data_IF_145402913450
#
_entry.id   IF_145402913450
#
_cell.length_a   1.000
_cell.length_b   1.000
_cell.length_c   1.000
_cell.angle_alpha   90.00
_cell.angle_beta   90.00
_cell.angle_gamma   90.00
#
_symmetry.space_group_name_H-M   'P 1'
#
loop_
_entity.id
_entity.type
_entity.pdbx_description
1 polymer ?
#
# COMPACT_ATOMS: atom_id res chain seq x y z
N UNK A 1 -16.88 42.80 0.47
CA UNK A 1 -16.16 42.87 1.22
C UNK A 1 -15.30 41.90 1.73
N UNK A 2 -14.05 42.15 0.90
CA UNK A 2 -12.95 40.71 1.21
C UNK A 2 -12.20 40.87 2.56
N UNK A 3 -12.47 39.70 3.40
CA UNK A 3 -11.86 39.36 4.87
C UNK A 3 -10.12 39.50 4.38
N UNK A 4 -9.09 40.71 4.93
CA UNK A 4 -7.99 40.76 4.80
C UNK A 4 -7.43 39.76 5.05
N UNK A 5 -6.31 39.41 4.10
CA UNK A 5 -5.30 37.89 4.16
C UNK A 5 -4.49 38.51 4.95
N UNK A 6 -4.49 37.98 5.90
CA UNK A 6 -3.38 38.04 7.16
C UNK A 6 -2.22 36.99 6.48
N UNK A 7 -1.33 37.33 6.00
CA UNK A 7 -0.20 36.43 5.23
C UNK A 7 0.08 35.36 6.59
N UNK A 8 -0.45 34.02 6.54
CA UNK A 8 0.45 33.28 7.97
C UNK A 8 1.65 33.32 8.08
N UNK A 9 2.04 34.03 8.74
CA UNK A 9 3.90 33.98 8.82
C UNK A 9 4.15 32.66 9.16
N UNK A 10 5.04 32.00 8.05
CA UNK A 10 6.41 30.95 8.01
C UNK A 10 6.98 30.49 9.33
N UNK A 11 6.81 31.44 10.32
CA UNK A 11 7.24 30.86 11.39
C UNK A 11 6.46 30.09 12.61
N UNK A 12 6.61 28.84 12.60
CA UNK A 12 6.12 27.63 12.82
C UNK A 12 5.95 28.20 14.67
N UNK A 13 5.01 28.18 15.30
CA UNK A 13 4.63 27.98 16.80
C UNK A 13 5.15 27.34 17.35
N UNK A 14 6.16 27.16 18.44
CA UNK A 14 6.46 26.55 19.30
C UNK A 14 5.86 25.53 20.44
N UNK A 15 5.24 24.71 20.23
CA UNK A 15 4.07 24.24 21.23
C UNK A 15 4.99 23.09 22.46
N UNK A 16 5.11 23.34 23.72
CA UNK A 16 5.52 22.16 24.72
C UNK A 16 4.76 21.15 24.18
N UNK A 17 5.77 19.69 24.46
CA UNK A 17 5.38 18.17 24.26
C UNK A 17 4.18 17.79 24.64
N UNK A 18 4.11 18.28 26.11
CA UNK A 18 2.90 17.88 27.00
C UNK A 18 1.30 18.19 26.28
N UNK A 19 1.31 19.41 25.72
CA UNK A 19 0.32 19.91 24.77
C UNK A 19 0.50 19.58 23.61
N UNK A 20 1.36 19.51 22.89
CA UNK A 20 1.03 18.17 21.68
C UNK A 20 0.15 16.77 21.87
N UNK A 21 0.36 16.37 22.78
CA UNK A 21 0.44 15.17 23.52
C UNK A 21 -1.30 14.99 23.82
N UNK A 22 -1.27 15.68 25.15
CA UNK A 22 -3.44 16.34 25.16
C UNK A 22 -4.03 16.91 23.68
N UNK A 23 -3.18 17.15 22.85
CA UNK A 23 -4.47 17.88 21.75
C UNK A 23 -4.47 16.54 20.89
N UNK A 24 -3.32 15.52 20.66
CA UNK A 24 -3.41 14.04 20.38
C UNK A 24 -4.48 13.48 20.71
N UNK A 25 -4.14 13.68 22.20
CA UNK A 25 -5.26 12.34 23.00
C UNK A 25 -6.81 12.66 22.69
N UNK A 26 -7.05 14.15 22.96
CA UNK A 26 -8.29 14.24 22.49
C UNK A 26 -8.45 14.31 21.39
N UNK A 27 -8.12 14.66 20.17
CA UNK A 27 -8.54 14.52 19.12
C UNK A 27 -8.62 12.88 18.75
N UNK A 28 -7.88 11.63 19.27
CA UNK A 28 -8.12 10.55 19.17
C UNK A 28 -9.51 10.09 19.70
N UNK A 29 -9.85 10.59 20.90
CA UNK A 29 -11.00 10.33 21.96
C UNK A 29 -12.28 10.72 21.42
N UNK A 30 -12.04 11.62 20.88
CA UNK A 30 -13.46 13.17 19.99
C UNK A 30 -13.46 11.92 18.36
N UNK A 31 -12.20 11.48 17.73
CA UNK A 31 -13.16 11.48 16.52
C UNK A 31 -12.82 9.74 15.77
N UNK A 32 -11.63 8.93 16.75
CA UNK A 32 -11.23 8.43 16.50
C UNK A 32 -11.38 7.00 17.13
N UNK A 33 -11.91 7.47 18.80
CA UNK A 33 -12.21 6.28 19.73
C UNK A 33 -13.12 5.42 18.94
N UNK A 34 -13.45 4.30 19.73
CA UNK A 34 -14.89 3.82 19.20
C UNK A 34 -16.07 4.12 20.08
N UNK A 35 -15.85 4.74 20.62
CA UNK A 35 -17.56 5.62 21.24
C UNK A 35 -17.88 6.83 20.61
N UNK A 36 -16.54 7.16 19.77
CA UNK A 36 -16.91 8.37 19.02
C UNK A 36 -17.37 7.88 17.50
N UNK A 37 -16.81 6.38 17.08
CA UNK A 37 -17.77 5.93 16.07
C UNK A 37 -18.91 5.69 16.22
N UNK A 38 -19.63 5.06 17.23
CA UNK A 38 -20.43 4.42 17.51
C UNK A 38 -21.76 6.08 17.72
N UNK A 39 -21.28 6.58 18.62
CA UNK A 39 -22.25 7.98 18.92
C UNK A 39 -22.03 8.55 17.13
N UNK A 40 -21.54 8.89 16.21
CA UNK A 40 -21.72 9.02 14.94
C UNK A 40 -22.50 8.26 13.80
N UNK A 41 -22.45 6.75 14.52
CA UNK A 41 -23.14 6.33 14.02
C UNK A 41 -24.79 6.31 14.07
N UNK A 42 -24.86 6.87 15.61
CA UNK A 42 -26.36 6.47 15.84
C UNK A 42 -27.07 8.60 15.24
N UNK A 43 -26.48 8.90 14.51
CA UNK A 43 -26.93 9.84 14.33
C UNK A 43 -27.63 10.02 12.86
N UNK A 44 -28.55 10.78 12.97
CA UNK A 44 -29.62 10.82 11.10
C UNK A 44 -28.59 10.99 9.87
N UNK A 45 -27.75 11.91 10.43
CA UNK A 45 -27.33 11.70 8.75
C UNK A 45 -26.18 10.54 9.26
N UNK A 46 -25.73 10.49 7.88
CA UNK A 46 -24.29 9.24 7.77
C UNK A 46 -23.13 9.77 7.62
N UNK A 47 -22.79 11.06 6.69
CA UNK A 47 -22.00 11.98 6.65
C UNK A 47 -20.61 11.69 8.02
N UNK A 48 -21.28 11.75 9.18
CA UNK A 48 -19.90 12.36 9.91
C UNK A 48 -19.46 10.87 10.13
N UNK A 49 -20.68 9.33 10.15
CA UNK A 49 -19.95 8.27 10.27
C UNK A 49 -19.32 7.80 9.15
N UNK A 50 -19.36 8.09 8.06
CA UNK A 50 -18.86 7.76 6.74
C UNK A 50 -17.34 8.41 6.78
N UNK A 51 -17.13 9.48 7.26
CA UNK A 51 -16.15 10.59 7.02
C UNK A 51 -14.97 9.85 8.11
N UNK A 52 -15.61 9.59 9.48
CA UNK A 52 -15.16 8.92 10.12
C UNK A 52 -14.39 7.65 10.18
N UNK A 53 -15.16 6.55 9.41
CA UNK A 53 -14.38 5.59 9.01
C UNK A 53 -13.42 5.69 7.76
N UNK A 54 -13.85 6.91 7.05
CA UNK A 54 -13.08 6.95 5.83
C UNK A 54 -11.52 7.39 6.22
N UNK A 55 -11.33 8.36 7.24
CA UNK A 55 -10.02 8.48 8.03
C UNK A 55 -9.30 7.86 8.45
N UNK A 56 -9.67 6.68 9.56
CA UNK A 56 -9.58 5.74 10.40
C UNK A 56 -9.05 4.73 8.92
N UNK A 57 -9.38 4.71 8.21
CA UNK A 57 -9.22 3.67 6.90
C UNK A 57 -7.66 4.16 6.43
N UNK A 58 -7.61 5.83 6.16
CA UNK A 58 -6.68 5.96 5.51
C UNK A 58 -5.73 6.33 6.46
N UNK A 59 -5.83 6.71 7.48
CA UNK A 59 -4.79 6.79 8.95
C UNK A 59 -4.13 5.33 9.03
N UNK A 60 -4.15 4.03 8.82
CA UNK A 60 -4.00 2.99 8.58
C UNK A 60 -2.90 3.11 7.81
N UNK A 61 -3.07 3.43 6.55
CA UNK A 61 -2.52 3.23 4.85
C UNK A 61 -1.33 4.24 5.62
N UNK A 62 -1.55 5.14 5.58
CA UNK A 62 0.02 6.67 6.26
C UNK A 62 0.92 5.62 7.08
N UNK A 63 0.24 4.98 8.31
CA UNK A 63 0.92 4.67 9.24
C UNK A 63 1.70 3.27 8.69
N UNK A 64 0.94 2.38 7.86
CA UNK A 64 2.20 1.30 6.90
C UNK A 64 2.61 1.62 6.23
N UNK A 65 2.81 2.88 5.28
CA UNK A 65 3.71 3.47 4.26
C UNK A 65 4.57 4.39 5.70
N UNK A 66 4.51 5.20 6.83
CA UNK A 66 5.54 5.13 7.53
C UNK A 66 6.40 4.56 8.34
N UNK A 67 5.81 3.20 8.92
CA UNK A 67 5.95 2.15 8.89
C UNK A 67 7.23 1.64 8.12
N UNK A 68 7.16 0.97 7.13
CA UNK A 68 7.67 0.23 5.86
C UNK A 68 8.97 1.27 4.97
N UNK A 69 8.63 2.74 5.36
CA UNK A 69 9.78 3.53 5.21
C UNK A 69 11.02 3.92 6.19
N UNK A 70 10.15 3.80 7.46
CA UNK A 70 11.31 3.69 8.46
C UNK A 70 11.82 1.99 9.06
N UNK A 71 11.46 1.16 8.02
CA UNK A 71 12.15 -0.26 7.91
C UNK A 71 11.28 -1.06 9.03
N UNK A 72 10.44 -0.58 10.04
CA UNK A 72 9.98 -1.09 11.14
C UNK A 72 9.41 -2.18 10.47
N UNK A 73 9.64 -3.26 10.76
CA UNK A 73 8.45 -4.39 10.31
C UNK A 73 7.39 -5.03 11.70
N UNK A 74 7.90 -4.32 12.78
CA UNK A 74 6.90 -4.70 13.47
C UNK A 74 5.46 -3.82 13.73
N UNK A 75 5.48 -2.79 13.56
CA UNK A 75 4.95 -1.76 12.79
C UNK A 75 3.82 -2.23 11.58
N UNK A 76 4.73 -2.58 10.45
CA UNK A 76 3.95 -3.18 9.24
C UNK A 76 3.35 -4.45 10.15
N UNK A 77 3.99 -5.35 10.65
CA UNK A 77 2.84 -6.28 10.57
C UNK A 77 1.88 -6.08 11.76
N UNK A 78 1.40 -5.15 12.77
CA UNK A 78 0.25 -4.75 13.54
C UNK A 78 -0.34 -4.29 12.29
N UNK A 79 -0.64 -3.33 10.80
CA UNK A 79 -1.16 -2.72 9.91
C UNK A 79 -1.56 -4.16 8.96
N UNK A 80 -0.46 -5.22 8.98
CA UNK A 80 -1.00 -6.27 7.75
C UNK A 80 -2.08 -7.25 8.66
N UNK A 81 -1.58 -7.17 10.45
CA UNK A 81 -3.30 -7.98 10.86
C UNK A 81 -4.53 -7.42 10.87
N UNK A 82 -4.83 -5.87 10.65
CA UNK A 82 -5.60 -5.51 10.66
C UNK A 82 -6.09 -5.18 8.93
N UNK A 83 -5.60 -5.32 7.73
CA UNK A 83 -5.74 -5.32 6.73
C UNK A 83 -5.90 -6.99 6.58
N UNK A 84 -5.70 -7.69 7.06
CA UNK A 84 -6.08 -9.11 6.84
C UNK A 84 -7.90 -8.82 6.91
N UNK A 85 -7.97 -8.93 7.93
CA UNK A 85 -9.53 -8.93 8.83
C UNK A 85 -10.19 -7.81 7.65
N UNK A 86 -10.03 -6.58 7.42
CA UNK A 86 -10.75 -5.73 6.65
C UNK A 86 -10.65 -6.37 4.81
N UNK A 87 -9.73 -6.73 4.51
CA UNK A 87 -9.81 -7.58 3.51
C UNK A 87 -10.28 -8.56 3.48
N UNK A 88 -10.98 -9.64 3.81
CA UNK A 88 -12.18 -10.44 4.42
C UNK A 88 -13.63 -9.51 3.95
N UNK A 89 -13.66 -8.87 4.81
CA UNK A 89 -14.66 -7.95 4.72
C UNK A 89 -15.25 -7.14 2.88
N UNK A 90 -13.99 -7.19 2.40
CA UNK A 90 -14.28 -6.58 1.23
C UNK A 90 -14.09 -7.16 0.04
N UNK A 91 -15.01 -7.77 -0.51
CA UNK A 91 -15.50 -8.56 -1.88
C UNK A 91 -14.56 -8.29 -3.00
N UNK A 92 -13.93 -7.17 -3.10
CA UNK A 92 -12.80 -6.78 -4.15
C UNK A 92 -10.95 -7.39 -3.92
N UNK A 93 -11.07 -7.44 -2.73
CA UNK A 93 -9.87 -8.06 -2.58
C UNK A 93 -9.57 -9.41 -2.43
N UNK A 94 -10.07 -10.57 -2.84
CA UNK A 94 -10.05 -11.55 -2.89
C UNK A 94 -8.89 -12.37 -2.76
N UNK A 95 -7.66 -12.38 -2.91
CA UNK A 95 -6.32 -12.12 -3.08
C UNK A 95 -5.56 -12.49 -2.01
N UNK A 96 -5.65 -10.94 -1.57
CA UNK A 96 -5.17 -10.45 -0.53
C UNK A 96 -6.02 -10.79 0.94
N UNK A 97 -7.17 -11.23 1.00
CA UNK A 97 -7.94 -11.61 1.60
C UNK A 97 -7.61 -13.04 1.83
N UNK A 98 -6.94 -14.05 1.21
CA UNK A 98 -6.45 -15.07 1.19
C UNK A 98 -4.72 -15.15 2.25
N UNK A 99 -3.96 -14.80 0.76
CA UNK A 99 -2.61 -14.87 1.18
C UNK A 99 -2.20 -13.93 2.14
N UNK A 100 -2.46 -12.87 2.63
CA UNK A 100 -2.37 -11.87 4.26
C UNK A 100 -2.28 -12.83 5.24
N UNK A 101 -3.46 -13.35 5.59
CA UNK A 101 -3.36 -13.54 6.37
C UNK A 101 -2.36 -15.22 6.70
N UNK A 102 -2.62 -16.01 5.80
CA UNK A 102 -1.60 -17.02 5.05
C UNK A 102 -0.26 -16.68 5.87
N UNK A 103 0.47 -15.73 4.94
CA UNK A 103 1.66 -15.07 5.29
C UNK A 103 1.75 -15.20 6.69
N UNK A 104 0.88 -14.03 7.27
CA UNK A 104 0.98 -13.75 8.73
C UNK A 104 0.73 -14.77 9.65
N UNK A 105 0.04 -15.87 9.68
CA UNK A 105 0.09 -16.96 10.10
C UNK A 105 1.43 -17.80 10.40
N UNK A 106 1.67 -18.22 9.08
CA UNK A 106 3.36 -18.61 8.68
C UNK A 106 4.25 -18.17 9.38
N UNK A 107 4.37 -16.81 9.08
CA UNK A 107 5.34 -16.20 9.82
C UNK A 107 5.07 -16.39 11.46
N UNK A 108 4.44 -16.19 12.38
CA UNK A 108 4.57 -15.92 13.65
C UNK A 108 3.98 -17.20 14.28
N UNK A 109 3.42 -18.57 13.43
CA UNK A 109 3.06 -19.30 13.71
C UNK A 109 3.53 -20.88 13.92
N UNK A 110 3.83 -21.06 12.52
CA UNK A 110 4.33 -21.95 12.01
C UNK A 110 6.08 -22.42 11.72
N UNK A 111 7.02 -20.92 11.37
CA UNK A 111 8.06 -21.24 11.04
C UNK A 111 8.73 -20.67 12.28
N UNK A 112 9.63 -21.47 12.37
CA UNK A 112 10.98 -21.55 13.94
C UNK A 112 11.31 -19.71 13.83
N UNK A 113 11.45 -19.22 15.03
CA UNK A 113 11.72 -18.28 15.39
C UNK A 113 12.90 -17.47 14.55
N UNK A 114 13.73 -18.55 14.17
CA UNK A 114 15.63 -17.91 14.00
C UNK A 114 14.59 -17.70 12.61
N UNK A 115 14.18 -18.71 11.73
CA UNK A 115 13.89 -18.55 10.22
C UNK A 115 12.89 -17.10 10.25
N UNK A 116 11.70 -16.95 10.78
CA UNK A 116 10.91 -16.01 10.93
C UNK A 116 11.53 -14.61 11.27
N UNK A 117 12.46 -14.41 11.71
CA UNK A 117 13.24 -13.58 11.95
C UNK A 117 13.89 -13.08 10.83
N UNK A 118 14.24 -13.91 10.29
CA UNK A 118 15.72 -13.72 8.58
C UNK A 118 14.38 -13.27 7.86
N UNK A 119 13.24 -13.47 7.68
CA UNK A 119 12.67 -13.68 6.63
C UNK A 119 11.76 -12.47 6.92
N UNK A 120 11.71 -11.99 7.91
CA UNK A 120 10.90 -10.74 8.41
C UNK A 120 11.78 -9.23 8.48
N UNK A 121 13.70 -9.43 8.49
CA UNK A 121 14.56 -8.46 8.20
C UNK A 121 15.12 -8.33 6.35
N UNK A 122 14.45 -9.12 5.95
CA UNK A 122 14.78 -9.12 4.06
C UNK A 122 13.61 -8.82 3.57
N UNK A 123 12.44 -9.03 4.32
CA UNK A 123 11.38 -8.27 3.71
C UNK A 123 11.17 -6.67 2.92
N UNK A 124 12.14 -5.68 3.88
CA UNK A 124 12.53 -4.62 3.30
C UNK A 124 14.31 -4.61 2.70
N UNK A 125 14.05 -3.73 1.89
CA UNK A 125 15.34 -3.40 1.58
C UNK A 125 15.70 -1.20 1.49
N UNK A 126 16.69 -1.25 1.81
CA UNK A 126 17.32 0.26 1.94
C UNK A 126 17.93 0.69 0.52
N UNK A 127 17.83 1.24 -0.36
CA UNK A 127 18.59 1.12 -1.84
C UNK A 127 20.05 2.12 -1.36
N UNK A 128 19.53 3.43 -0.96
CA UNK A 128 19.96 4.41 -0.61
C UNK A 128 20.78 4.43 0.55
N UNK A 129 20.53 3.49 2.03
CA UNK A 129 21.36 3.54 2.80
C UNK A 129 20.44 4.79 3.93
N UNK A 130 19.22 5.63 3.39
CA UNK A 130 18.80 6.58 3.98
C UNK A 130 18.12 6.27 4.86
N UNK A 131 18.18 7.69 6.15
CA UNK A 131 17.14 7.32 7.26
C UNK A 131 15.57 7.47 6.68
N UNK A 132 14.44 6.65 6.70
CA UNK A 132 13.54 6.72 5.89
C UNK A 132 13.09 6.78 4.43
N UNK A 133 14.01 5.63 4.29
CA UNK A 133 13.83 5.17 2.61
C UNK A 133 13.93 4.11 2.59
N UNK A 134 13.52 2.94 3.44
CA UNK A 134 13.09 1.84 3.06
C UNK A 134 12.42 1.42 1.91
N UNK A 135 12.60 0.34 1.37
CA UNK A 135 11.05 0.27 0.25
C UNK A 135 11.33 -1.59 0.48
N UNK A 136 9.86 -2.12 -0.25
CA UNK A 136 9.52 -3.71 -0.33
C UNK A 136 10.82 -4.28 -1.05
N UNK A 137 10.93 -4.99 -0.92
CA UNK A 137 12.04 -5.92 -1.61
C UNK A 137 11.53 -6.36 -2.79
N UNK A 138 10.17 -6.79 -3.03
CA UNK A 138 9.51 -6.57 -3.94
C UNK A 138 8.87 -5.42 -5.28
N UNK A 139 8.79 -3.90 -4.58
CA UNK A 139 9.33 -2.59 -4.99
C UNK A 139 10.90 -3.05 -5.60
N UNK A 140 11.73 -3.18 -5.37
CA UNK A 140 13.24 -2.46 -5.55
C UNK A 140 13.02 -4.05 -6.71
N UNK A 141 12.92 -5.25 -6.31
CA UNK A 141 12.90 -6.26 -7.49
C UNK A 141 12.20 -6.05 -8.70
N UNK A 142 10.92 -5.09 -8.77
CA UNK A 142 10.19 -4.70 -10.45
C UNK A 142 11.34 -3.56 -10.82
N UNK A 143 12.21 -2.24 -9.68
CA UNK A 143 12.69 -1.67 -10.45
C UNK A 143 13.95 -1.68 -10.76
N UNK A 144 14.23 -3.14 -10.73
CA UNK A 144 15.56 -4.18 -11.20
C UNK A 144 15.34 -4.49 -12.60
N UNK A 145 13.94 -5.64 -12.69
CA UNK A 145 13.63 -5.84 -13.80
C UNK A 145 12.87 -4.91 -15.16
N UNK A 146 12.87 -4.01 -14.52
CA UNK A 146 12.57 -2.71 -15.69
C UNK A 146 13.93 -2.21 -16.00
N UNK A 147 14.67 -2.13 -15.37
CA UNK A 147 16.21 -1.76 -15.74
C UNK A 147 16.91 -2.69 -16.98
N UNK A 148 16.48 -4.13 -16.20
CA UNK A 148 17.30 -5.55 -17.16
C UNK A 148 15.86 -4.82 -18.09
N UNK A 149 14.97 -5.15 -18.82
CA UNK A 149 14.19 -4.89 -19.62
C UNK A 149 14.74 -3.90 -20.60
N UNK A 150 15.08 -2.38 -19.60
CA UNK A 150 15.41 -1.24 -20.41
C UNK A 150 16.13 -1.30 -21.41
N UNK A 151 17.50 -1.84 -20.45
CA UNK A 151 19.01 -2.44 -20.99
C UNK A 151 18.53 -3.51 -22.08
N UNK A 152 18.10 -4.48 -21.76
CA UNK A 152 17.55 -5.58 -23.10
C UNK A 152 17.20 -5.11 -24.65
N UNK A 153 16.43 -4.24 -24.36
CA UNK A 153 15.14 -3.66 -25.41
C UNK A 153 15.85 -2.32 -25.80
N UNK A 154 16.81 -1.77 -25.84
CA UNK A 154 17.90 -0.40 -25.96
C UNK A 154 19.30 -1.16 -27.28
N UNK A 155 19.40 -2.63 -26.44
CA UNK A 155 20.62 -3.32 -27.49
C UNK A 155 20.50 -3.42 -28.47
N UNK A 156 19.27 -3.57 -28.80
CA UNK A 156 18.79 -3.71 -30.49
C UNK A 156 18.95 -5.06 -31.34
N UNK A 157 19.80 -6.05 -30.22
CA UNK A 157 20.38 -7.76 -30.05
C UNK A 157 19.07 -8.29 -29.69
N UNK A 158 18.05 -9.26 -30.54
CA UNK A 158 17.16 -10.07 -29.68
C UNK A 158 17.18 -11.10 -28.84
N UNK A 159 16.50 -11.99 -28.62
CA UNK A 159 15.97 -12.42 -27.25
C UNK A 159 17.45 -13.58 -27.01
N UNK A 160 18.34 -13.21 -26.75
CA UNK A 160 19.36 -14.41 -25.99
C UNK A 160 19.32 -14.14 -24.35
N UNK A 161 18.61 -14.74 -24.16
CA UNK A 161 18.69 -15.00 -22.66
C UNK A 161 19.53 -14.99 -21.58
N UNK A 162 20.26 -15.95 -22.09
CA UNK A 162 21.42 -16.56 -21.45
C UNK A 162 22.70 -15.25 -21.18
N UNK A 163 22.78 -14.49 -22.46
CA UNK A 163 23.33 -13.05 -22.07
C UNK A 163 22.66 -11.64 -21.23
N UNK A 164 21.24 -12.27 -21.07
CA UNK A 164 20.29 -11.44 -20.38
C UNK A 164 20.53 -11.77 -18.75
N UNK A 165 20.95 -13.43 -18.46
CA UNK A 165 20.98 -14.12 -17.36
C UNK A 165 22.38 -13.90 -16.55
N UNK A 166 23.50 -14.05 -17.63
CA UNK A 166 24.81 -14.01 -16.94
C UNK A 166 25.22 -12.59 -17.54
N UNK A 167 25.20 -11.85 -17.95
CA UNK A 167 25.93 -10.32 -17.89
C UNK A 167 25.16 -9.12 -17.84
N UNK A 168 23.63 -9.13 -18.30
CA UNK A 168 23.42 -7.98 -17.43
C UNK A 168 22.55 -7.93 -16.03
N UNK A 169 22.10 -9.10 -15.90
CA UNK A 169 21.22 -9.58 -14.46
C UNK A 169 22.49 -9.40 -13.40
N UNK A 170 23.12 -9.66 -13.69
CA UNK A 170 24.29 -9.29 -12.23
C UNK A 170 25.13 -7.95 -12.62
N UNK A 171 25.28 -7.11 -13.39
CA UNK A 171 25.42 -5.93 -13.58
C UNK A 171 24.90 -4.94 -13.59
N UNK A 172 22.67 -5.30 -13.02
CA UNK A 172 22.26 -4.27 -13.55
C UNK A 172 22.87 -2.77 -12.60
N UNK A 173 22.97 -2.95 -11.40
CA UNK A 173 23.27 -1.95 -10.61
C UNK A 173 24.40 -1.08 -10.83
N UNK A 174 26.10 -1.80 -11.89
CA UNK A 174 26.92 -1.27 -12.14
C UNK A 174 26.13 -0.10 -13.35
N UNK A 175 25.58 -0.63 -14.72
CA UNK A 175 25.07 -0.47 -15.77
C UNK A 175 24.70 1.14 -15.49
N UNK A 176 23.07 0.79 -14.39
CA UNK A 176 22.54 1.73 -13.67
C UNK A 176 23.19 2.92 -13.45
N UNK A 177 24.36 2.72 -12.48
CA UNK A 177 24.96 3.93 -11.26
C UNK A 177 26.05 4.61 -12.99
N UNK A 178 26.16 3.76 -13.88
CA UNK A 178 27.28 4.56 -14.72
C UNK A 178 26.23 5.24 -15.89
N UNK A 179 25.27 4.77 -16.26
CA UNK A 179 24.42 5.83 -17.12
C UNK A 179 24.21 6.82 -16.30
N UNK A 180 23.93 6.90 -14.67
CA UNK A 180 23.18 7.82 -14.03
C UNK A 180 24.18 9.17 -14.12
N UNK A 181 25.86 8.44 -13.62
CA UNK A 181 26.57 9.98 -13.70
C UNK A 181 26.89 10.17 -15.61
N UNK A 182 27.29 9.31 -15.81
CA UNK A 182 27.12 9.85 -17.29
C UNK A 182 25.91 10.90 -17.14
N UNK A 183 25.32 10.88 -17.17
CA UNK A 183 23.73 11.44 -17.53
C UNK A 183 24.57 12.77 -16.28
N UNK A 184 24.72 13.01 -15.07
CA UNK A 184 25.70 13.80 -14.35
C UNK A 184 26.05 14.55 -15.10
N UNK A 185 27.37 13.83 -15.84
CA UNK A 185 28.52 14.97 -16.39
C UNK A 185 27.97 15.12 -17.70
N UNK A 186 27.33 14.88 -18.33
CA UNK A 186 26.08 15.25 -19.80
C UNK A 186 26.00 16.35 -19.43
N UNK A 187 25.28 16.63 -18.21
CA UNK A 187 24.76 17.93 -18.18
C UNK A 187 23.06 17.58 -18.18
N UNK A 188 22.39 16.34 -18.69
CA UNK A 188 21.57 15.66 -18.89
C UNK A 188 21.05 15.45 -17.13
N UNK A 189 21.14 16.38 -16.33
CA UNK A 189 20.08 15.61 -15.43
C UNK A 189 18.70 15.51 -15.35
N UNK A 190 18.51 14.21 -15.56
CA UNK A 190 17.37 13.71 -15.16
C UNK A 190 17.05 13.66 -13.53
N UNK A 191 16.90 14.94 -13.14
CA UNK A 191 15.93 14.93 -11.95
C UNK A 191 14.51 14.15 -11.78
N UNK A 192 14.75 13.01 -10.92
CA UNK A 192 13.48 12.41 -11.13
C UNK A 192 12.57 13.27 -9.75
N UNK A 193 11.17 13.86 -10.67
CA UNK A 193 10.82 14.68 -10.07
C UNK A 193 10.23 14.51 -8.77
N UNK A 194 10.67 14.44 -8.08
CA UNK A 194 10.27 13.78 -6.40
C UNK A 194 8.92 14.37 -5.75
N UNK A 195 7.74 14.01 -6.21
CA UNK A 195 6.26 14.92 -6.20
C UNK A 195 6.47 14.78 -4.39
N UNK A 196 7.10 15.43 -3.77
CA UNK A 196 7.13 15.91 -2.31
C UNK A 196 5.69 16.62 -2.37
N UNK A 197 4.48 16.20 -1.96
CA UNK A 197 3.04 16.79 -2.00
C UNK A 197 3.25 17.67 -0.46
N UNK A 198 4.12 19.20 -0.85
CA UNK A 198 3.85 20.54 0.46
C UNK A 198 3.07 21.07 0.40
N UNK A 199 2.47 20.21 1.83
CA UNK A 199 1.12 20.64 2.11
C UNK A 199 1.70 22.71 2.52
N UNK A 200 1.52 23.20 1.83
CA UNK A 200 1.37 24.85 2.57
C UNK A 200 0.35 25.47 3.50
N UNK A 201 0.28 26.45 4.45
CA UNK A 201 -0.76 27.04 4.97
C UNK A 201 -2.12 27.12 4.32
N UNK A 202 -1.80 27.80 3.15
CA UNK A 202 -2.74 28.56 1.93
C UNK A 202 -3.75 27.12 1.49
N UNK A 203 -2.73 26.09 1.36
CA UNK A 203 -3.59 24.38 0.78
C UNK A 203 -4.60 23.76 2.15
N UNK A 204 -3.97 24.11 3.79
CA UNK A 204 -5.08 23.71 4.57
C UNK A 204 -5.86 24.77 4.53
N UNK A 205 -5.46 25.90 4.84
CA UNK A 205 -7.03 26.99 4.57
C UNK A 205 -8.06 26.88 3.78
N UNK A 206 -7.31 26.78 2.40
CA UNK A 206 -8.30 26.10 1.47
C UNK A 206 -8.93 24.61 1.82
N UNK A 207 -8.46 24.02 2.09
CA UNK A 207 -9.14 22.63 2.92
C UNK A 207 -9.96 22.88 3.84
N UNK A 208 -9.52 23.89 4.55
CA UNK A 208 -10.91 24.04 5.97
C UNK A 208 -12.10 24.78 5.17
N UNK A 209 -11.81 25.81 4.35
CA UNK A 209 -12.66 26.74 3.73
C UNK A 209 -13.55 25.21 2.88
N UNK A 210 -12.90 24.60 1.96
CA UNK A 210 -14.49 23.68 1.42
C UNK A 210 -14.63 23.23 2.55
N UNK A 211 -14.40 22.32 3.73
CA UNK A 211 -14.99 21.15 4.49
C UNK A 211 -15.63 21.96 5.31
N UNK A 212 -16.06 22.91 5.02
CA UNK A 212 -17.02 24.11 6.24
C UNK A 212 -18.02 24.56 5.20
N UNK A 213 -17.95 24.77 3.97
CA UNK A 213 -18.63 24.97 2.94
C UNK A 213 -19.22 23.78 2.47
N UNK A 214 -18.95 22.46 2.15
CA UNK A 214 -19.77 21.41 2.07
C UNK A 214 -20.09 20.93 3.41
N UNK A 215 -20.49 21.19 4.79
CA UNK A 215 -20.39 20.84 5.78
C UNK A 215 -20.45 18.69 5.64
N UNK A 216 -18.96 18.69 5.72
CA UNK A 216 -18.51 17.45 5.00
C UNK A 216 -18.93 16.38 6.90
N UNK A 217 -18.72 17.16 7.91
CA UNK A 217 -19.27 16.34 8.73
C UNK A 217 -20.53 15.72 9.06
N UNK A 218 -21.68 17.19 8.59
CA UNK A 218 -23.16 17.08 8.78
C UNK A 218 -24.11 17.51 10.16
N UNK A 219 -22.71 18.31 11.02
CA UNK A 219 -23.13 18.53 12.03
C UNK A 219 -24.11 20.20 12.21
N UNK A 220 -23.91 20.80 10.74
CA UNK A 220 -25.08 21.98 10.32
C UNK A 220 -25.85 21.76 9.51
N UNK A 221 -26.83 20.74 9.44
CA UNK A 221 -27.74 20.41 8.37
C UNK A 221 -28.40 21.81 8.01
N UNK A 222 -28.40 21.44 6.51
CA UNK A 222 -28.91 22.63 5.84
C UNK A 222 -30.06 22.03 5.14
N UNK A 223 -31.28 22.60 4.71
CA UNK A 223 -32.24 22.05 4.15
C UNK A 223 -32.24 21.93 3.00
N UNK A 224 -32.41 20.83 1.73
CA UNK A 224 -32.06 20.30 1.05
C UNK A 224 -30.78 19.69 0.67
N UNK A 225 -29.62 19.48 1.41
CA UNK A 225 -27.97 19.07 1.65
C UNK A 225 -28.02 17.55 1.08
N UNK A 226 -27.44 17.40 0.09
CA UNK A 226 -27.08 16.06 -0.09
C UNK A 226 -26.72 15.12 1.10
N UNK A 227 -27.62 13.83 1.01
CA UNK A 227 -27.24 12.63 2.21
C UNK A 227 -26.55 11.36 1.32
N UNK A 228 -25.28 10.96 1.80
CA UNK A 228 -24.72 10.32 1.34
C UNK A 228 -25.05 8.96 1.81
N UNK A 229 -24.96 7.74 0.76
CA UNK A 229 -25.70 6.22 1.29
C UNK A 229 -24.90 6.02 2.79
N UNK A 230 -25.22 5.01 3.52
CA UNK A 230 -24.56 4.82 5.02
C UNK A 230 -23.35 3.66 4.37
N UNK A 231 -21.96 4.04 4.13
CA UNK A 231 -21.18 3.04 4.19
C UNK A 231 -20.69 2.10 5.53
N UNK A 232 -21.03 0.89 5.37
CA UNK A 232 -20.88 -0.28 6.48
C UNK A 232 -18.72 0.03 6.87
N UNK A 233 -18.74 -0.51 8.31
CA UNK A 233 -17.58 -0.79 8.02
C UNK A 233 -17.13 -1.99 7.92
N UNK A 234 -15.93 -2.15 7.03
CA UNK A 234 -15.13 -3.10 6.72
C UNK A 234 -14.53 -4.08 7.10
N UNK A 235 -14.10 -3.45 8.39
CA UNK A 235 -13.06 -4.48 9.69
C UNK A 235 -14.52 -4.99 10.49
N UNK A 236 -15.36 -4.44 10.59
CA UNK A 236 -16.75 -4.94 11.87
C UNK A 236 -17.60 -6.60 10.04
N UNK A 237 -17.80 -6.25 9.30
CA UNK A 237 -17.62 -7.13 8.19
C UNK A 237 -16.80 -7.91 8.13
N UNK A 238 -15.35 -7.71 8.18
CA UNK A 238 -14.40 -8.92 8.14
C UNK A 238 -14.41 -10.10 9.56
N UNK A 239 -14.68 -9.63 10.22
CA UNK A 239 -15.02 -10.31 11.62
C UNK A 239 -16.42 -10.40 11.79
N UNK A 240 -17.20 -10.40 11.30
CA UNK A 240 -18.44 -11.26 11.53
C UNK A 240 -18.98 -12.30 10.10
N UNK A 241 -17.73 -12.07 9.08
CA UNK A 241 -17.28 -13.29 8.09
C UNK A 241 -16.49 -14.20 8.77
N UNK A 242 -15.50 -13.75 9.17
CA UNK A 242 -14.83 -14.91 10.17
C UNK A 242 -15.41 -15.86 11.02
N UNK A 243 -16.39 -15.08 12.07
CA UNK A 243 -16.90 -15.64 12.84
C UNK A 243 -17.65 -16.83 12.31
N UNK A 244 -19.11 -16.46 11.27
CA UNK A 244 -19.46 -17.16 10.48
C UNK A 244 -18.85 -18.44 9.76
N UNK A 245 -17.64 -17.87 9.08
CA UNK A 245 -16.95 -18.98 8.58
C UNK A 245 -16.13 -20.05 9.50
N UNK A 246 -16.17 -19.60 11.27
CA UNK A 246 -15.76 -20.73 12.22
C UNK A 246 -16.96 -21.34 12.68
N UNK A 247 -18.14 -21.04 12.65
CA UNK A 247 -19.41 -21.48 13.40
C UNK A 247 -19.82 -22.85 12.13
N UNK A 248 -19.47 -22.36 10.95
CA UNK A 248 -19.59 -23.11 9.79
C UNK A 248 -18.73 -24.83 10.22
N UNK A 249 -19.73 -25.28 10.54
CA UNK A 249 -19.52 -27.13 10.40
C UNK A 249 -19.46 -27.84 9.57
N UNK A 250 -19.15 -27.29 7.97
CA UNK A 250 -18.24 -27.74 7.45
C UNK A 250 -17.43 -28.53 7.64
N UNK A 251 -16.78 -29.67 6.66
CA UNK A 251 -15.57 -30.57 6.93
C UNK A 251 -15.09 -30.57 5.55
N UNK A 252 -13.96 -29.78 5.45
CA UNK A 252 -12.53 -29.12 6.20
C UNK A 252 -13.44 -27.79 6.86
N UNK A 253 -13.26 -26.96 7.87
CA UNK A 253 -13.79 -25.91 8.11
C UNK A 253 -13.43 -24.59 7.08
N UNK A 254 -14.35 -23.70 6.43
CA UNK A 254 -14.10 -22.93 5.60
C UNK A 254 -13.05 -21.76 6.41
N UNK A 255 -12.52 -21.72 7.27
CA UNK A 255 -11.67 -21.15 7.64
C UNK A 255 -10.08 -21.53 7.24
N UNK A 256 -10.32 -23.09 7.44
CA UNK A 256 -8.88 -23.44 7.00
C UNK A 256 -8.42 -23.17 5.88
N UNK A 257 -9.32 -22.42 5.05
CA UNK A 257 -8.89 -21.16 3.63
C UNK A 257 -7.76 -20.27 4.05
N UNK A 258 -7.62 -20.54 5.51
CA UNK A 258 -6.44 -19.28 5.57
C UNK A 258 -5.28 -19.52 6.10
N UNK A 259 -5.08 -21.40 6.54
CA UNK A 259 -3.94 -22.00 6.91
C UNK A 259 -2.98 -21.95 5.52
N UNK A 260 -1.70 -21.73 5.65
CA UNK A 260 -1.05 -21.95 4.29
C UNK A 260 -1.01 -23.41 4.03
N UNK A 261 -0.39 -23.05 2.50
CA UNK A 261 -0.46 -24.50 2.05
C UNK A 261 0.32 -25.28 2.71
N UNK A 262 0.54 -26.56 2.25
CA UNK A 262 1.68 -27.03 2.89
C UNK A 262 3.16 -26.76 2.07
N UNK A 263 3.95 -26.85 2.61
CA UNK A 263 5.43 -26.42 2.13
C UNK A 263 5.32 -27.88 1.36
N UNK A 264 5.76 -27.83 -0.34
CA UNK A 264 6.27 -28.62 -1.04
C UNK A 264 7.52 -29.53 0.16
N UNK A 265 7.86 -30.73 0.44
CA UNK A 265 9.42 -31.24 0.61
C UNK A 265 9.70 -31.26 -0.64
N UNK A 266 10.71 -30.18 -0.67
CA UNK A 266 11.59 -29.81 -2.05
C UNK A 266 12.52 -31.45 -2.15
N UNK A 267 12.11 -32.60 -2.05
CA UNK A 267 13.30 -33.54 -2.24
C UNK A 267 13.81 -33.09 -3.11
N UNK A 268 15.67 -33.26 -3.25
CA UNK A 268 16.75 -33.29 -3.63
C UNK A 268 16.49 -34.39 -5.00
N UNK A 269 15.30 -34.07 -5.92
CA UNK A 269 15.28 -35.32 -6.98
C UNK A 269 16.80 -34.82 -8.04
N UNK A 270 17.45 -35.50 -8.19
CA UNK A 270 18.38 -35.99 -8.86
C UNK A 270 17.79 -35.49 -10.77
N UNK A 271 18.57 -34.26 -11.20
CA UNK A 271 17.73 -34.22 -12.23
C UNK A 271 17.74 -34.79 -13.77
N UNK A 272 17.87 -36.08 -13.47
CA UNK A 272 17.77 -37.09 -14.65
C UNK A 272 16.09 -37.94 -14.65
N UNK A 273 15.31 -37.87 -14.32
CA UNK A 273 13.77 -38.31 -14.21
C UNK A 273 12.71 -37.09 -14.12
N UNK A 274 12.83 -35.64 -15.15
CA UNK A 274 11.39 -35.53 -14.81
C UNK A 274 10.29 -36.27 -15.90
N UNK A 275 9.76 -37.43 -15.63
CA UNK A 275 8.71 -38.05 -16.37
C UNK A 275 7.03 -37.06 -15.54
N UNK A 276 6.72 -36.66 -17.15
CA UNK A 276 5.37 -35.64 -17.37
C UNK A 276 4.28 -36.14 -16.24
N UNK A 277 4.01 -34.98 -15.94
CA UNK A 277 2.69 -34.70 -14.91
C UNK A 277 2.38 -33.58 -15.17
N UNK A 278 1.29 -33.82 -16.19
CA UNK A 278 0.58 -32.13 -16.83
C UNK A 278 -0.56 -32.04 -15.70
N UNK A 279 0.10 -30.80 -14.82
CA UNK A 279 -1.05 -30.10 -14.20
C UNK A 279 -1.71 -29.21 -15.32
N UNK A 280 -2.83 -29.44 -15.58
CA UNK A 280 -3.31 -28.59 -16.14
C UNK A 280 -4.04 -27.47 -15.65
N UNK A 281 -3.13 -26.20 -16.02
CA UNK A 281 -3.78 -24.87 -15.59
C UNK A 281 -3.81 -24.23 -17.36
N UNK A 282 -4.91 -24.39 -17.53
CA UNK A 282 -5.34 -23.46 -18.42
C UNK A 282 -4.63 -21.98 -18.38
N UNK A 283 -4.43 -21.25 -19.20
CA UNK A 283 -3.80 -20.20 -18.80
C UNK A 283 -4.99 -19.36 -19.07
N UNK A 284 -5.18 -18.46 -18.18
CA UNK A 284 -6.54 -17.15 -18.83
C UNK A 284 -6.16 -16.41 -19.76
N UNK A 285 -6.68 -16.61 -20.53
CA UNK A 285 -6.40 -15.55 -21.96
C UNK A 285 -6.61 -13.82 -21.42
N UNK A 286 -5.29 -13.45 -21.42
CA UNK A 286 -5.31 -11.62 -21.92
C UNK A 286 -6.08 -11.75 -23.48
N UNK A 287 -7.06 -11.39 -23.48
CA UNK A 287 -7.62 -10.57 -24.56
C UNK A 287 -6.84 -9.46 -24.62
N UNK A 288 -5.70 -9.27 -25.77
CA UNK A 288 -5.57 -7.90 -25.88
C UNK A 288 -6.39 -7.57 -26.79
N UNK A 289 -7.16 -6.41 -26.65
CA UNK A 289 -7.80 -5.41 -27.62
C UNK A 289 -7.44 -4.46 -27.74
N UNK A 290 -6.06 -4.03 -27.72
CA UNK A 290 -5.48 -2.56 -28.17
C UNK A 290 -6.27 -2.61 -29.39
N UNK A 291 -6.90 -2.13 -30.00
CA UNK A 291 -7.36 -1.14 -30.77
C UNK A 291 -6.55 -0.33 -31.62
N UNK A 292 -5.52 -0.45 -32.57
CA UNK A 292 -4.73 0.70 -32.90
C UNK A 292 -5.34 1.74 -33.14
N UNK A 293 -4.95 2.92 -32.41
CA UNK A 293 -4.85 4.60 -32.91
C UNK A 293 -3.89 5.27 -32.68
N UNK A 294 -2.90 5.34 -34.15
CA UNK A 294 -2.29 5.77 -35.01
C UNK A 294 -1.27 6.77 -34.25
N UNK A 295 -0.25 6.69 -34.05
CA UNK A 295 0.95 8.11 -34.43
C UNK A 295 0.08 9.89 -34.54
N UNK A 296 -0.05 10.56 -33.64
CA UNK A 296 0.21 11.53 -33.75
C UNK A 296 -0.24 12.45 -32.28
N UNK A 297 0.64 13.60 -31.89
CA UNK A 297 0.66 14.73 -30.86
C UNK A 297 0.79 13.88 -29.54
N UNK A 298 2.72 13.52 -29.30
CA UNK A 298 3.03 14.04 -28.16
C UNK A 298 4.08 15.04 -28.92
N UNK A 299 3.93 15.70 -29.80
CA UNK A 299 4.75 16.94 -29.57
C UNK A 299 4.05 18.19 -28.39
N UNK A 300 4.73 19.03 -27.81
CA UNK A 300 4.11 19.52 -26.81
C UNK A 300 3.53 18.70 -25.46
N UNK A 301 4.80 18.50 -24.15
CA UNK A 301 5.13 19.39 -23.02
C UNK A 301 6.55 18.44 -22.49
N UNK A 302 7.39 19.60 -22.98
CA UNK A 302 8.55 19.72 -22.31
C UNK A 302 8.28 20.95 -21.51
#
# INVERSE_FOLDING_TARGET
MGIQDRSLTEELWKIPSKKIQSIIDNTFDQYFGAQAKDSAAQLNSPKLSNLLLRLSDFASVVEGNRAMKSGDIGRVMNMWKRWSVTAIGVKKLRQYSLQLPRMIILINKILPRGLAKVILHSIFFAPGGRKNHFVAKDHHLENQNYWLKYFFNHTGNGTEIDRLKDIFSVNTTLLHDLIQKLSDDSGTFNSHQSHHNHINLRSINNCLRMTRQNDVSGLVPTIGEYSPAKISDSYVKGLENMMSDFDDCSSPPKLNRLLPTAMVDWKDDDPAESSVTKSTHEPASLSDSESEATNSELSVIL
#
